data_IF_453989045009
#
_entry.id   IF_453989045009
#
_cell.length_a   1.000
_cell.length_b   1.000
_cell.length_c   1.000
_cell.angle_alpha   90.00
_cell.angle_beta   90.00
_cell.angle_gamma   90.00
#
_symmetry.space_group_name_H-M   'P 1'
#
loop_
_entity.id
_entity.type
_entity.pdbx_description
1 polymer ?
#
# COMPACT_ATOMS: atom_id res chain seq x y z
N UNK A 1 -14.97 -15.96 21.20
CA UNK A 1 -15.81 -15.26 21.46
C UNK A 1 -16.54 -15.72 22.63
N UNK A 2 -16.93 -14.80 23.59
CA UNK A 2 -17.25 -14.82 24.99
C UNK A 2 -18.45 -14.87 24.98
N UNK A 3 -19.33 -15.07 25.48
CA UNK A 3 -21.03 -15.49 25.57
C UNK A 3 -21.29 -14.31 25.56
N UNK A 4 -20.80 -12.92 25.82
CA UNK A 4 -21.48 -11.61 25.88
C UNK A 4 -21.57 -11.48 24.47
N UNK A 5 -20.09 -11.41 23.78
CA UNK A 5 -19.60 -11.04 22.50
C UNK A 5 -20.47 -11.81 21.29
N UNK A 6 -21.47 -13.08 21.88
CA UNK A 6 -22.29 -13.85 21.05
C UNK A 6 -23.60 -13.31 21.12
N UNK A 7 -24.65 -12.58 22.43
CA UNK A 7 -25.24 -12.03 22.51
C UNK A 7 -25.25 -11.00 21.44
N UNK A 8 -24.06 -10.09 21.56
CA UNK A 8 -24.45 -8.93 20.44
C UNK A 8 -24.51 -9.20 19.18
N UNK A 9 -23.60 -10.34 18.63
CA UNK A 9 -23.62 -10.83 17.21
C UNK A 9 -24.62 -10.99 17.27
N UNK A 10 -25.66 -11.66 17.99
CA UNK A 10 -26.92 -12.16 17.48
C UNK A 10 -28.07 -11.03 17.34
N UNK A 11 -28.00 -10.47 18.39
CA UNK A 11 -28.82 -8.70 18.16
C UNK A 11 -28.23 -8.78 16.48
N UNK A 12 -27.00 -8.08 16.18
CA UNK A 12 -26.57 -7.62 15.13
C UNK A 12 -27.01 -8.52 13.33
N UNK A 13 -26.98 -10.10 13.66
CA UNK A 13 -27.99 -10.76 12.73
C UNK A 13 -29.35 -10.21 12.81
N UNK A 14 -30.17 -10.10 13.71
CA UNK A 14 -31.45 -9.98 13.63
C UNK A 14 -31.62 -8.82 13.58
N UNK A 15 -30.87 -7.83 13.75
CA UNK A 15 -31.43 -6.34 13.25
C UNK A 15 -31.13 -5.84 11.97
N UNK A 16 -31.15 -6.02 10.92
CA UNK A 16 -30.65 -6.16 9.67
C UNK A 16 -30.54 -4.56 9.45
N UNK A 17 -30.92 -3.23 10.17
CA UNK A 17 -31.11 -2.13 9.63
C UNK A 17 -28.70 -1.91 10.83
N UNK A 18 -28.79 -1.79 11.79
CA UNK A 18 -27.52 -1.96 12.39
C UNK A 18 -26.65 -2.73 11.71
N UNK A 19 -26.84 -3.68 11.37
CA UNK A 19 -26.09 -4.94 10.22
C UNK A 19 -25.23 -4.04 8.96
N UNK A 20 -26.41 -3.03 8.53
CA UNK A 20 -26.33 -2.58 7.37
C UNK A 20 -25.03 -1.35 7.62
N UNK A 21 -25.55 -0.76 8.65
CA UNK A 21 -24.67 0.17 8.45
C UNK A 21 -23.23 -0.23 9.08
N UNK A 22 -22.54 -1.13 9.89
CA UNK A 22 -21.29 -1.82 9.83
C UNK A 22 -21.28 -2.37 8.63
N UNK A 23 -21.89 -3.16 7.98
CA UNK A 23 -21.58 -3.24 6.57
C UNK A 23 -20.97 -2.27 5.61
N UNK A 24 -21.67 -1.26 5.83
CA UNK A 24 -21.32 0.33 4.79
C UNK A 24 -20.07 0.46 5.59
N UNK A 25 -19.76 0.72 6.54
CA UNK A 25 -18.35 0.64 6.88
C UNK A 25 -16.67 -0.15 5.93
N UNK A 26 -17.48 -0.86 5.98
CA UNK A 26 -16.27 -2.04 5.17
C UNK A 26 -16.15 -1.65 3.90
N UNK A 27 -14.79 -1.83 3.71
CA UNK A 27 -14.13 -1.17 2.44
C UNK A 27 -14.82 -2.53 1.13
N UNK A 28 -15.42 -1.60 0.16
CA UNK A 28 -16.32 -2.51 -0.68
C UNK A 28 -15.58 -3.50 -1.59
N UNK A 29 -13.72 -3.70 -1.06
CA UNK A 29 -13.26 -5.03 -1.68
C UNK A 29 -13.83 -6.09 -0.76
N UNK A 30 -14.11 -5.55 0.22
CA UNK A 30 -14.37 -7.07 1.35
C UNK A 30 -16.04 -7.70 0.91
N UNK A 31 -16.53 -6.88 -0.03
CA UNK A 31 -18.23 -7.16 -0.53
C UNK A 31 -18.36 -7.17 -2.16
N UNK A 32 -16.84 -7.60 -2.22
CA UNK A 32 -16.61 -8.03 -3.63
C UNK A 32 -17.59 -9.22 -4.14
N UNK A 33 -17.61 -10.45 -3.69
CA UNK A 33 -18.49 -11.36 -4.04
C UNK A 33 -20.15 -11.18 -3.35
N UNK A 34 -20.44 -9.92 -3.26
CA UNK A 34 -21.77 -9.40 -3.15
C UNK A 34 -22.39 -8.28 -3.79
N UNK A 35 -22.28 -8.14 -5.10
CA UNK A 35 -22.37 -7.00 -6.26
C UNK A 35 -23.63 -6.51 -5.47
N UNK A 36 -24.78 -6.87 -5.78
CA UNK A 36 -26.44 -6.34 -5.42
C UNK A 36 -26.26 -5.34 -4.09
N UNK A 37 -24.99 -6.42 -2.84
CA UNK A 37 -25.27 -5.70 -1.89
C UNK A 37 -24.71 -4.36 -1.62
N UNK A 38 -23.62 -4.31 -2.06
CA UNK A 38 -22.46 -2.87 -2.55
C UNK A 38 -23.71 -1.77 -3.67
N UNK A 39 -24.05 -2.05 -4.21
CA UNK A 39 -25.04 -1.22 -5.21
C UNK A 39 -26.39 -0.96 -4.27
N UNK A 40 -26.83 -1.55 -3.59
CA UNK A 40 -27.97 -1.11 -2.34
C UNK A 40 -27.23 -0.10 -1.37
N UNK A 41 -26.08 0.22 -1.02
CA UNK A 41 -25.20 0.42 0.10
C UNK A 41 -25.01 1.98 -0.50
N UNK A 42 -24.34 2.13 -1.85
CA UNK A 42 -24.17 3.35 -3.04
C UNK A 42 -25.73 4.14 -2.51
N UNK A 43 -26.71 3.03 -3.06
CA UNK A 43 -28.13 3.99 -3.15
C UNK A 43 -28.18 4.39 -2.16
N UNK A 44 -28.21 3.94 -0.76
CA UNK A 44 -28.69 4.53 0.27
C UNK A 44 -27.50 5.38 1.01
N UNK A 45 -26.60 5.37 0.69
CA UNK A 45 -26.08 6.49 0.84
C UNK A 45 -26.14 7.94 1.08
N UNK A 46 -26.08 8.86 2.21
CA UNK A 46 -26.31 9.94 2.20
C UNK A 46 -25.42 10.98 1.03
N UNK A 47 -24.29 10.53 0.88
CA UNK A 47 -23.69 11.55 -0.02
C UNK A 47 -24.27 11.03 -1.73
N UNK A 48 -24.57 9.95 -1.52
CA UNK A 48 -25.13 10.05 -2.88
C UNK A 48 -26.75 10.53 -3.11
N UNK A 49 -27.12 10.20 -2.24
CA UNK A 49 -28.76 11.15 -2.17
C UNK A 49 -28.53 12.32 -2.28
N UNK A 50 -27.24 13.26 -1.33
CA UNK A 50 -26.73 14.75 -1.80
C UNK A 50 -26.68 15.24 -3.40
N UNK A 51 -25.87 14.42 -3.89
CA UNK A 51 -25.60 13.73 -5.06
C UNK A 51 -26.31 14.09 -6.30
N UNK A 52 -27.41 12.90 -6.42
CA UNK A 52 -28.74 13.29 -6.79
C UNK A 52 -29.32 14.62 -6.51
N UNK A 53 -30.05 15.12 -5.68
CA UNK A 53 -30.56 16.32 -5.36
C UNK A 53 -29.53 17.57 -5.58
N UNK A 54 -28.45 17.55 -5.82
CA UNK A 54 -27.72 18.08 -5.94
C UNK A 54 -27.95 18.55 -7.77
N UNK A 55 -27.90 17.64 -8.48
CA UNK A 55 -28.23 17.44 -9.88
C UNK A 55 -29.54 18.05 -10.33
N UNK A 56 -30.54 17.15 -9.37
CA UNK A 56 -32.26 17.23 -9.93
C UNK A 56 -32.22 19.14 -9.28
N UNK A 57 -31.40 19.72 -8.74
CA UNK A 57 -31.63 20.89 -8.30
C UNK A 57 -31.25 21.60 -9.49
N UNK A 58 -30.39 20.91 -10.01
CA UNK A 58 -29.75 21.79 -11.11
C UNK A 58 -28.37 22.82 -10.74
N UNK A 59 -27.65 22.35 -9.72
CA UNK A 59 -26.49 22.33 -9.08
C UNK A 59 -25.26 23.02 -10.09
N UNK A 60 -25.41 21.50 -11.03
CA UNK A 60 -24.66 20.85 -11.93
C UNK A 60 -25.28 19.69 -12.52
N UNK A 61 -24.77 19.50 -14.11
CA UNK A 61 -24.99 18.39 -14.44
C UNK A 61 -24.31 16.80 -14.57
N UNK A 62 -24.84 16.30 -15.09
CA UNK A 62 -24.23 14.79 -14.65
C UNK A 62 -22.76 14.56 -15.75
N UNK A 63 -23.18 15.42 -16.70
CA UNK A 63 -21.78 15.46 -17.21
C UNK A 63 -20.20 16.55 -16.81
N UNK A 64 -20.82 17.30 -16.25
CA UNK A 64 -20.26 18.52 -15.26
C UNK A 64 -19.28 17.67 -14.39
N UNK A 65 -20.28 16.54 -13.71
CA UNK A 65 -20.06 15.60 -12.62
C UNK A 65 -18.30 15.07 -13.34
N UNK A 66 -19.25 14.30 -14.38
CA UNK A 66 -17.85 13.40 -14.70
C UNK A 66 -16.98 14.09 -15.34
N UNK A 67 -16.68 14.93 -15.89
CA UNK A 67 -15.69 16.12 -15.87
C UNK A 67 -14.86 16.49 -15.27
N UNK A 68 -14.88 16.51 -13.68
CA UNK A 68 -14.51 16.51 -12.67
C UNK A 68 -14.36 15.26 -12.19
N UNK A 69 -14.64 14.46 -12.29
CA UNK A 69 -14.20 13.19 -11.85
C UNK A 69 -12.74 12.42 -13.08
N UNK A 70 -12.94 13.38 -14.35
CA UNK A 70 -11.99 12.65 -14.81
C UNK A 70 -10.63 13.47 -14.99
N UNK A 71 -10.89 14.94 -14.40
CA UNK A 71 -9.65 15.89 -14.47
C UNK A 71 -8.98 15.13 -12.97
N UNK A 72 -9.74 14.76 -11.50
CA UNK A 72 -8.99 14.07 -10.93
C UNK A 72 -8.22 12.61 -11.28
N UNK A 73 -8.56 11.95 -12.38
CA UNK A 73 -8.01 10.70 -12.68
C UNK A 73 -6.55 11.54 -13.45
N UNK A 74 -6.88 12.52 -14.37
CA UNK A 74 -5.33 13.05 -15.21
C UNK A 74 -4.50 13.59 -14.31
N UNK A 75 -5.40 14.26 -13.10
CA UNK A 75 -4.31 14.77 -12.05
C UNK A 75 -3.47 13.72 -11.24
N UNK A 76 -3.93 12.57 -10.97
CA UNK A 76 -3.56 11.39 -10.25
C UNK A 76 -2.75 10.72 -11.19
N UNK A 77 -3.06 10.36 -12.51
CA UNK A 77 -2.03 10.30 -13.72
C UNK A 77 -0.60 10.58 -13.74
N UNK A 78 -0.80 11.83 -13.78
CA UNK A 78 0.13 13.07 -13.76
C UNK A 78 1.03 12.52 -12.42
N UNK A 79 0.89 12.26 -11.21
CA UNK A 79 1.21 12.13 -9.85
C UNK A 79 2.06 10.90 -10.19
N UNK A 80 1.47 9.70 -10.85
CA UNK A 80 2.23 8.40 -10.85
C UNK A 80 3.18 7.77 -11.69
N UNK A 81 3.40 8.93 -12.75
CA UNK A 81 3.71 8.33 -14.02
C UNK A 81 5.42 9.61 -13.45
N UNK A 82 5.28 10.26 -12.56
CA UNK A 82 6.18 10.88 -12.38
C UNK A 82 7.19 10.14 -11.16
N UNK A 83 7.06 8.89 -10.74
CA UNK A 83 7.59 8.34 -9.76
C UNK A 83 8.08 6.82 -10.69
N UNK A 84 7.38 6.58 -12.16
CA UNK A 84 7.79 5.64 -12.72
C UNK A 84 9.02 5.59 -14.19
N UNK A 85 9.75 4.76 -14.41
CA UNK A 85 10.14 4.89 -15.39
C UNK A 85 9.74 4.96 -16.72
N UNK A 86 9.66 6.06 -17.41
CA UNK A 86 9.12 6.68 -18.77
C UNK A 86 10.06 6.20 -19.71
N UNK A 87 11.50 5.74 -19.67
CA UNK A 87 12.35 5.82 -20.83
C UNK A 87 12.02 5.28 -22.21
N UNK A 88 10.85 3.82 -22.04
CA UNK A 88 10.46 3.47 -23.30
C UNK A 88 9.76 4.11 -24.01
N UNK A 89 9.28 4.88 -23.24
CA UNK A 89 8.04 6.00 -23.87
C UNK A 89 8.94 7.30 -24.86
N UNK A 90 9.50 7.35 -23.81
CA UNK A 90 10.46 8.78 -24.54
C UNK A 90 11.53 8.45 -25.71
N UNK A 91 11.63 7.18 -25.60
CA UNK A 91 12.97 6.41 -26.92
C UNK A 91 11.80 6.44 -27.95
N UNK A 92 10.51 5.89 -28.02
CA UNK A 92 9.64 5.89 -28.91
C UNK A 92 9.21 7.63 -29.19
N UNK A 93 8.92 8.21 -28.10
CA UNK A 93 8.41 9.58 -28.59
C UNK A 93 9.53 10.65 -29.26
N UNK A 94 10.84 9.98 -29.09
CA UNK A 94 11.90 10.48 -29.66
C UNK A 94 12.38 10.17 -31.37
N UNK A 95 11.98 8.88 -31.19
CA UNK A 95 11.90 8.24 -32.53
C UNK A 95 11.36 8.99 -33.55
N UNK A 96 10.11 9.35 -33.15
CA UNK A 96 8.55 9.88 -33.79
C UNK A 96 8.76 11.38 -33.84
N UNK A 97 9.13 12.62 -33.38
CA UNK A 97 9.18 13.45 -33.37
C UNK A 97 11.03 14.03 -32.99
N UNK A 98 12.09 13.71 -32.94
CA UNK A 98 12.76 13.88 -32.84
C UNK A 98 13.17 15.27 -31.48
N UNK A 99 13.27 16.75 -32.15
CA UNK A 99 13.31 18.04 -31.00
C UNK A 99 12.69 18.79 -31.04
N UNK A 100 11.35 18.44 -31.90
CA UNK A 100 10.25 18.96 -31.80
C UNK A 100 9.18 18.78 -31.29
N UNK A 101 9.21 19.33 -29.90
CA UNK A 101 8.33 19.14 -28.56
C UNK A 101 7.22 19.71 -29.26
N UNK A 102 6.61 20.28 -29.51
CA UNK A 102 5.09 20.97 -29.99
C UNK A 102 4.53 19.73 -30.85
N UNK A 103 4.96 18.91 -31.74
CA UNK A 103 4.57 17.91 -32.54
C UNK A 103 4.29 16.57 -31.34
N UNK A 104 4.85 16.56 -30.12
CA UNK A 104 3.79 15.62 -29.15
C UNK A 104 3.01 15.50 -29.09
N UNK A 105 2.21 16.82 -28.79
CA UNK A 105 0.87 17.11 -29.31
C UNK A 105 -0.26 16.13 -29.84
N UNK A 106 0.52 16.31 -31.18
CA UNK A 106 -0.36 15.65 -32.33
C UNK A 106 -0.31 14.18 -32.39
N UNK A 107 0.84 13.46 -31.22
CA UNK A 107 1.18 12.46 -31.82
C UNK A 107 -0.57 10.93 -31.04
N UNK A 108 -0.94 10.53 -31.50
CA UNK A 108 -1.65 9.49 -31.73
C UNK A 108 -1.32 8.26 -30.99
N UNK A 109 -2.22 7.18 -30.38
CA UNK A 109 -2.71 6.25 -29.36
C UNK A 109 -1.51 4.91 -30.65
N UNK A 110 -1.86 4.94 -31.70
CA UNK A 110 -1.60 4.47 -33.20
C UNK A 110 -0.16 4.27 -33.41
N UNK A 111 0.55 6.09 -33.48
CA UNK A 111 1.48 6.26 -33.31
C UNK A 111 2.33 6.07 -32.52
N UNK A 112 2.38 6.07 -31.13
CA UNK A 112 2.92 5.39 -29.82
C UNK A 112 3.33 3.76 -29.72
N UNK A 113 1.74 3.16 -30.37
CA UNK A 113 1.78 1.37 -30.34
C UNK A 113 1.41 1.15 -28.92
N UNK A 114 0.49 0.25 -28.92
CA UNK A 114 -0.33 -0.12 -27.91
C UNK A 114 1.23 -1.17 -26.46
N UNK A 115 1.83 -1.53 -27.31
CA UNK A 115 2.99 -2.27 -26.48
C UNK A 115 4.00 -1.36 -25.41
N UNK A 116 4.00 0.03 -26.12
CA UNK A 116 4.66 0.96 -25.07
C UNK A 116 3.70 1.48 -24.07
N UNK A 117 2.28 1.51 -24.61
CA UNK A 117 1.29 1.94 -23.94
C UNK A 117 0.60 0.97 -22.95
N UNK A 118 0.82 -0.32 -23.05
CA UNK A 118 0.37 -1.36 -22.37
C UNK A 118 1.53 -1.07 -21.19
N UNK A 119 2.81 -1.42 -21.26
CA UNK A 119 4.24 -1.10 -20.39
C UNK A 119 4.00 -0.19 -19.11
N UNK A 120 3.48 0.86 -19.95
CA UNK A 120 3.27 1.97 -19.37
C UNK A 120 2.24 2.00 -18.26
N UNK A 121 1.23 1.51 -18.60
CA UNK A 121 -0.23 1.16 -17.54
C UNK A 121 -0.21 0.20 -16.96
N UNK A 122 0.70 -0.93 -17.19
CA UNK A 122 1.44 -1.88 -16.21
C UNK A 122 1.65 -1.17 -14.74
N UNK A 123 3.06 -0.48 -15.06
CA UNK A 123 3.64 0.32 -14.76
C UNK A 123 3.00 1.21 -13.20
N UNK A 124 2.53 1.78 -14.03
CA UNK A 124 0.88 2.56 -13.52
C UNK A 124 0.33 1.95 -12.27
N UNK A 125 -0.23 0.86 -13.25
CA UNK A 125 -1.07 0.19 -12.21
C UNK A 125 -0.26 -0.80 -10.88
N UNK A 126 0.72 -1.52 -11.07
CA UNK A 126 1.68 -1.44 -10.24
C UNK A 126 2.06 -1.00 -8.89
N UNK A 127 2.83 0.48 -9.61
CA UNK A 127 2.74 1.79 -8.09
C UNK A 127 1.38 2.00 -7.66
N UNK A 128 0.17 1.97 -8.52
CA UNK A 128 -1.03 2.38 -7.53
C UNK A 128 -1.23 1.05 -6.78
N UNK A 129 -1.09 -0.30 -6.68
CA UNK A 129 -1.27 -1.25 -6.08
C UNK A 129 -0.17 -1.16 -5.16
N UNK A 130 1.24 -1.13 -5.42
CA UNK A 130 1.87 -0.46 -4.31
C UNK A 130 1.93 0.31 -3.11
N UNK A 131 1.28 1.49 -3.53
CA UNK A 131 0.92 2.74 -2.85
C UNK A 131 -0.61 2.67 -2.11
N UNK A 132 -1.38 1.55 -2.43
CA UNK A 132 -2.58 0.93 -2.16
C UNK A 132 -2.43 -0.45 -0.80
N UNK A 133 -1.56 -0.96 -1.53
CA UNK A 133 -1.34 -1.81 0.07
C UNK A 133 -1.09 -1.20 1.07
N UNK A 134 -1.69 -1.55 2.04
CA UNK A 134 -1.53 -1.69 3.75
C UNK A 134 -0.28 -2.84 3.89
N UNK A 135 0.59 -2.04 4.06
CA UNK A 135 1.90 -2.25 4.54
C UNK A 135 1.72 -3.44 5.55
N UNK A 136 1.60 -4.80 5.35
CA UNK A 136 1.30 -5.56 6.66
C UNK A 136 2.33 -5.82 6.77
N UNK A 137 3.15 -5.00 8.01
CA UNK A 137 4.27 -4.59 7.92
C UNK A 137 4.65 -6.72 8.64
N UNK A 138 4.88 -7.73 8.28
CA UNK A 138 5.90 -8.78 8.34
C UNK A 138 7.12 -8.51 9.03
N UNK A 139 7.11 -8.36 10.63
CA UNK A 139 8.52 -8.80 11.30
C UNK A 139 9.14 -10.15 11.09
N UNK A 140 10.45 -9.78 10.66
CA UNK A 140 10.85 -10.86 10.57
C UNK A 140 10.67 -12.13 12.23
N UNK A 141 10.54 -11.50 12.63
CA UNK A 141 10.54 -11.83 14.26
C UNK A 141 8.92 -12.50 14.46
N UNK A 142 7.82 -12.20 14.05
CA UNK A 142 6.41 -12.51 13.86
C UNK A 142 6.04 -13.71 13.02
N UNK A 143 7.09 -14.53 12.08
CA UNK A 143 6.92 -14.79 10.78
C UNK A 143 6.30 -16.69 11.35
N UNK A 144 5.00 -16.80 11.23
CA UNK A 144 4.80 -17.90 10.95
C UNK A 144 5.49 -19.30 10.65
N UNK A 145 6.33 -18.96 9.35
CA UNK A 145 6.24 -20.16 8.50
C UNK A 145 8.17 -20.08 8.31
N UNK A 146 9.01 -20.71 8.66
CA UNK A 146 10.75 -20.75 8.18
C UNK A 146 11.27 -21.09 9.26
N UNK A 147 12.48 -20.57 9.30
CA UNK A 147 13.51 -21.36 10.63
C UNK A 147 14.20 -19.82 11.30
N UNK A 148 12.99 -19.15 11.96
CA UNK A 148 13.24 -18.07 12.67
C UNK A 148 14.37 -18.03 13.39
N UNK A 149 15.85 -17.01 13.52
CA UNK A 149 16.81 -17.49 14.61
C UNK A 149 15.94 -15.73 15.53
N UNK A 150 15.50 -16.47 16.51
CA UNK A 150 14.82 -15.91 17.59
C UNK A 150 16.11 -15.15 18.68
N UNK A 151 17.49 -16.24 18.57
CA UNK A 151 18.31 -15.52 19.27
C UNK A 151 19.08 -14.03 18.87
N UNK A 152 19.07 -14.17 17.58
CA UNK A 152 19.50 -12.82 16.82
C UNK A 152 18.32 -11.75 17.07
N UNK A 153 16.97 -12.45 16.89
CA UNK A 153 15.85 -11.24 16.56
C UNK A 153 16.11 -10.66 18.02
N UNK A 154 15.69 -11.30 19.11
CA UNK A 154 15.87 -10.69 20.93
C UNK A 154 16.98 -9.80 20.95
N UNK A 155 18.42 -9.81 19.81
CA UNK A 155 18.97 -8.91 20.26
C UNK A 155 19.30 -7.69 19.16
N UNK A 156 18.48 -7.99 18.37
CA UNK A 156 18.47 -7.03 17.65
C UNK A 156 18.66 -5.63 17.69
N UNK A 157 18.59 -4.92 18.45
CA UNK A 157 18.73 -3.68 19.29
C UNK A 157 20.46 -3.82 19.27
N UNK A 158 20.95 -4.30 19.86
CA UNK A 158 22.44 -4.34 20.48
C UNK A 158 23.51 -4.31 18.46
N UNK A 159 22.53 -5.33 17.44
CA UNK A 159 23.00 -5.33 15.99
C UNK A 159 23.06 -4.29 15.46
N UNK A 160 21.48 -3.46 15.58
CA UNK A 160 21.43 -2.27 15.20
C UNK A 160 22.40 -1.13 15.54
N UNK A 161 22.83 -1.21 16.70
CA UNK A 161 23.55 -0.23 17.68
C UNK A 161 24.99 -0.50 16.09
N UNK A 162 25.38 -1.37 16.40
CA UNK A 162 26.83 -2.19 15.79
C UNK A 162 27.13 -1.75 14.24
N UNK A 163 25.37 -2.08 13.76
CA UNK A 163 25.62 -1.30 12.26
C UNK A 163 25.48 0.18 11.93
N UNK A 164 24.73 0.42 12.89
CA UNK A 164 24.70 2.12 12.73
C UNK A 164 25.41 2.98 13.33
N UNK A 165 26.32 2.59 14.31
CA UNK A 165 27.14 3.80 14.93
C UNK A 165 28.21 3.13 14.63
N UNK A 166 28.83 1.67 14.98
CA UNK A 166 30.39 1.30 14.90
C UNK A 166 30.33 0.65 13.55
N UNK A 167 29.65 1.02 12.60
CA UNK A 167 30.49 0.86 10.94
C UNK A 167 30.26 -0.65 10.53
N UNK A 168 29.54 -1.81 11.28
CA UNK A 168 29.02 -2.93 10.38
C UNK A 168 27.76 -2.77 9.46
N UNK A 169 27.79 -2.23 8.55
CA UNK A 169 26.98 -1.69 7.71
C UNK A 169 26.73 -2.14 6.40
N UNK A 170 27.26 -3.92 6.44
CA UNK A 170 27.17 -4.72 5.39
C UNK A 170 27.03 -6.09 6.26
N UNK A 171 26.29 -6.51 5.57
CA UNK A 171 26.11 -8.51 6.01
C UNK A 171 27.29 -9.19 6.82
N UNK A 172 28.20 -8.86 5.96
CA UNK A 172 29.39 -9.80 6.21
C UNK A 172 30.51 -9.16 7.82
N UNK A 173 30.17 -8.09 8.08
CA UNK A 173 30.60 -7.25 8.92
C UNK A 173 29.61 -7.33 10.01
N UNK A 174 28.64 -7.16 10.17
CA UNK A 174 27.61 -7.52 10.95
C UNK A 174 27.52 -8.83 11.48
N UNK A 175 27.71 -10.09 10.51
CA UNK A 175 27.51 -11.30 11.05
C UNK A 175 28.54 -11.79 11.87
N UNK A 176 30.36 -11.33 11.50
CA UNK A 176 31.51 -11.44 11.89
C UNK A 176 31.07 -10.64 13.70
N UNK A 177 30.53 -9.64 13.47
CA UNK A 177 30.31 -9.24 14.60
C UNK A 177 28.92 -10.01 16.02
N UNK A 178 27.51 -10.08 15.10
CA UNK A 178 27.15 -11.15 15.84
C UNK A 178 27.64 -12.27 16.35
N UNK A 179 28.42 -13.30 15.45
CA UNK A 179 28.78 -14.14 16.00
C UNK A 179 30.07 -14.06 16.98
N UNK A 180 30.68 -12.84 17.45
CA UNK A 180 31.39 -12.44 18.50
C UNK A 180 30.97 -11.67 19.58
N UNK A 181 29.90 -10.94 19.23
CA UNK A 181 29.44 -10.55 20.52
C UNK A 181 28.14 -10.66 21.04
N UNK A 182 27.33 -11.45 20.67
CA UNK A 182 25.84 -11.80 20.54
C UNK A 182 25.60 -13.52 20.31
N UNK A 183 26.86 -14.17 20.01
CA UNK A 183 26.88 -15.85 20.19
C UNK A 183 25.97 -16.44 18.56
N UNK A 184 25.71 -15.14 17.87
CA UNK A 184 24.46 -15.88 16.98
C UNK A 184 24.94 -15.48 15.47
N UNK A 185 24.33 -16.16 14.26
CA UNK A 185 24.64 -15.68 13.15
C UNK A 185 23.80 -14.23 13.10
N UNK A 186 24.18 -13.52 11.75
CA UNK A 186 23.07 -12.10 11.68
C UNK A 186 22.31 -12.72 10.29
N UNK A 187 20.77 -13.02 10.33
CA UNK A 187 20.05 -13.00 9.28
C UNK A 187 20.61 -12.45 8.39
N UNK A 188 20.30 -12.77 6.89
CA UNK A 188 20.55 -12.24 5.77
C UNK A 188 19.72 -11.05 5.45
N UNK A 189 18.33 -11.17 6.22
CA UNK A 189 17.17 -10.34 6.16
C UNK A 189 17.50 -8.63 7.13
N UNK A 190 18.54 -8.94 8.11
CA UNK A 190 19.16 -7.76 8.91
C UNK A 190 19.18 -6.49 8.83
N UNK A 191 20.57 -6.28 7.28
CA UNK A 191 20.72 -5.25 6.82
C UNK A 191 19.18 -4.24 6.13
N UNK A 192 18.82 -5.21 6.16
CA UNK A 192 17.55 -5.02 4.88
C UNK A 192 16.29 -4.11 6.36
N UNK A 193 15.99 -5.24 7.17
CA UNK A 193 15.21 -4.50 8.22
C UNK A 193 15.65 -3.33 9.27
N UNK A 194 17.39 -3.06 9.33
CA UNK A 194 17.25 -2.43 9.98
C UNK A 194 17.10 -0.70 8.87
N UNK A 195 17.46 -1.08 7.97
CA UNK A 195 17.21 0.13 6.86
C UNK A 195 15.59 0.81 6.39
N UNK A 196 14.77 -0.40 6.84
CA UNK A 196 13.64 -0.35 6.25
C UNK A 196 12.63 0.42 7.87
N UNK A 197 13.26 -0.39 8.80
CA UNK A 197 12.44 0.02 9.98
C UNK A 197 13.61 1.01 11.13
N UNK A 198 14.75 1.10 10.98
CA UNK A 198 15.55 2.05 12.26
C UNK A 198 15.70 0.57 13.18
N UNK A 199 15.55 1.34 14.16
CA UNK A 199 15.78 1.03 15.85
C UNK A 199 14.54 0.25 16.58
N UNK A 200 15.30 -1.14 16.18
CA UNK A 200 13.99 -2.21 16.67
C UNK A 200 13.21 -1.79 18.13
N UNK A 201 13.85 -1.28 19.26
CA UNK A 201 13.00 -0.21 20.31
C UNK A 201 12.20 0.42 20.01
N UNK A 202 12.11 0.95 18.60
CA UNK A 202 11.23 1.72 18.64
C UNK A 202 9.62 1.06 18.04
N UNK A 203 9.85 -0.35 17.96
CA UNK A 203 8.83 -0.68 17.24
C UNK A 203 8.44 -1.85 18.66
N UNK A 204 7.46 -1.22 18.63
CA UNK A 204 6.04 -2.21 20.06
C UNK A 204 6.41 -3.31 19.83
N UNK A 205 5.58 -4.01 18.95
CA UNK A 205 5.88 -5.72 18.93
C UNK A 205 7.17 -5.99 19.00
N UNK A 206 8.45 -5.28 18.10
CA UNK A 206 10.04 -5.97 18.60
C UNK A 206 9.79 -6.01 20.27
N UNK A 207 9.63 -4.80 20.98
CA UNK A 207 9.75 -4.45 22.74
C UNK A 207 8.70 -6.07 22.98
N UNK A 208 7.53 -6.10 22.85
CA UNK A 208 7.10 -7.28 23.30
C UNK A 208 7.22 -8.41 22.63
N UNK A 209 8.12 -9.11 21.60
CA UNK A 209 8.43 -10.10 21.32
C UNK A 209 10.04 -10.61 22.24
N UNK A 210 11.07 -9.19 21.75
CA UNK A 210 11.84 -9.40 22.78
C UNK A 210 11.92 -9.27 24.29
N UNK A 211 10.74 -9.20 25.10
CA UNK A 211 10.58 -8.72 26.37
C UNK A 211 11.27 -7.50 27.13
N UNK A 212 11.77 -6.45 26.00
CA UNK A 212 12.67 -5.56 26.10
C UNK A 212 12.03 -5.02 27.12
N UNK A 213 13.11 -4.53 28.59
CA UNK A 213 12.63 -3.80 29.38
C UNK A 213 13.92 -2.40 29.15
N UNK A 214 13.11 -0.93 29.05
CA UNK A 214 13.93 -0.08 28.96
C UNK A 214 14.46 0.07 30.76
N UNK A 215 15.34 -0.22 31.36
CA UNK A 215 16.11 -0.16 32.35
C UNK A 215 16.63 1.58 32.50
#
# INVERSE_FOLDING_TARGET
>A
MDQDAKLEFAELITDQSKLLDLISQVSPQALKQYPALQKHLVIQSEKNRELQSAIKAGKFTETEWDLELYRLLDTIGYELIQTIDTTALSNRVISLVGAEITAIETLTIQDIGSEVLAELLIKMANTVIDNTKIRVIRYPFLAEKGRIDHNFWKHAHKAYDAYTHEGYSSHYKLNMWCEANIGTRAPQSSPKFFKSYGDPRTLPEWVEYASYNQS
#
